data_IF_467536925610
#
_entry.id   IF_467536925610
#
_cell.length_a   1.000
_cell.length_b   1.000
_cell.length_c   1.000
_cell.angle_alpha   90.00
_cell.angle_beta   90.00
_cell.angle_gamma   90.00
#
_symmetry.space_group_name_H-M   'P 1'
#
loop_
_entity.id
_entity.type
_entity.pdbx_description
1 polymer ?
#
# COMPACT_ATOMS: atom_id res chain seq x y z
N UNK A 1 -1.04 -1.10 -1.68
CA UNK A 1 -1.91 -2.45 -2.50
C UNK A 1 -3.43 -2.97 -2.00
N UNK A 2 -3.81 -1.32 -1.73
CA UNK A 2 -5.57 -1.48 -1.83
C UNK A 2 -5.91 -1.35 -3.13
N UNK A 3 -8.02 -2.26 -2.89
CA UNK A 3 -8.43 -2.30 -4.00
C UNK A 3 -9.24 -0.94 -4.12
N UNK A 4 -9.23 -0.87 -5.51
CA UNK A 4 -10.37 0.96 -5.68
C UNK A 4 -11.85 0.87 -5.08
N UNK A 5 -12.40 1.76 -5.39
CA UNK A 5 -14.24 1.58 -5.03
C UNK A 5 -14.99 0.77 -5.44
N UNK A 6 -14.80 0.62 -6.69
CA UNK A 6 -15.59 -0.65 -7.84
C UNK A 6 -15.49 -1.83 -8.09
N UNK A 7 -14.12 -2.28 -7.39
CA UNK A 7 -13.10 -3.40 -7.69
C UNK A 7 -14.46 -4.76 -7.31
N UNK A 8 -14.96 -5.55 -8.60
CA UNK A 8 -15.80 -6.46 -8.50
C UNK A 8 -16.96 -5.74 -8.70
N UNK A 9 -17.43 -4.76 -9.12
CA UNK A 9 -18.74 -4.21 -9.11
C UNK A 9 -19.32 -4.64 -10.18
N UNK A 10 -20.75 -5.17 -10.63
CA UNK A 10 -21.36 -5.19 -11.75
C UNK A 10 -22.35 -4.37 -12.04
N UNK A 11 -22.77 -3.00 -11.38
CA UNK A 11 -23.91 -2.19 -11.48
C UNK A 11 -22.85 -0.60 -11.18
N UNK A 12 -21.66 -0.81 -11.78
CA UNK A 12 -21.22 0.26 -11.42
C UNK A 12 -21.04 1.16 -10.04
N UNK A 13 -21.72 0.90 -8.90
CA UNK A 13 -21.52 1.18 -7.87
C UNK A 13 -20.41 1.00 -6.84
N UNK A 14 -19.99 1.80 -5.66
CA UNK A 14 -19.14 1.21 -4.91
C UNK A 14 -19.34 0.13 -4.26
N UNK A 15 -18.36 -0.80 -4.27
CA UNK A 15 -18.50 -2.11 -2.85
C UNK A 15 -17.13 -1.86 -2.12
N UNK A 16 -17.07 -1.63 -1.98
CA UNK A 16 -15.91 -0.40 -0.82
C UNK A 16 -16.50 0.97 -0.50
N UNK A 17 -16.85 1.20 0.38
CA UNK A 17 -16.60 2.55 1.19
C UNK A 17 -15.92 2.83 2.24
N UNK A 18 -15.24 3.78 2.33
CA UNK A 18 -14.46 4.02 3.58
C UNK A 18 -15.05 4.88 4.12
N UNK A 19 -14.75 4.88 5.97
CA UNK A 19 -15.37 5.32 6.63
C UNK A 19 -15.44 6.98 6.64
N UNK A 20 -14.15 7.68 6.75
CA UNK A 20 -13.21 9.03 6.22
C UNK A 20 -14.05 9.29 4.68
N UNK A 21 -15.09 9.82 4.69
CA UNK A 21 -15.23 10.24 2.79
C UNK A 21 -14.62 10.70 2.34
N UNK A 22 -13.34 11.60 2.64
CA UNK A 22 -12.46 12.31 2.30
C UNK A 22 -10.96 11.55 1.56
N UNK A 23 -11.43 10.01 1.45
CA UNK A 23 -10.03 9.10 1.32
C UNK A 23 -11.07 7.79 0.61
N UNK A 24 -12.37 8.05 -0.49
CA UNK A 24 -12.77 7.55 -0.86
C UNK A 24 -12.21 7.12 -2.54
N UNK A 25 -11.71 8.55 -2.85
CA UNK A 25 -11.15 8.74 -4.02
C UNK A 25 -9.42 8.19 -3.82
N UNK A 26 -9.27 7.93 -2.55
CA UNK A 26 -7.63 8.04 -2.59
C UNK A 26 -7.32 6.26 -2.58
N UNK A 27 -8.62 5.78 -2.34
CA UNK A 27 -7.91 4.21 -2.57
C UNK A 27 -7.94 3.62 -3.71
N UNK A 28 -7.55 2.53 -3.86
CA UNK A 28 -7.01 1.85 -4.94
C UNK A 28 -6.21 2.68 -6.18
N UNK A 29 -5.35 3.93 -5.71
CA UNK A 29 -4.34 4.47 -6.35
C UNK A 29 -2.91 3.36 -6.82
N UNK A 30 -2.52 3.47 -8.46
CA UNK A 30 -1.64 2.59 -8.81
C UNK A 30 -0.46 3.24 -9.54
N UNK A 31 -0.13 4.60 -8.72
CA UNK A 31 0.57 5.43 -9.27
C UNK A 31 2.20 4.29 -9.00
N UNK A 32 2.30 4.01 -7.84
CA UNK A 32 3.26 3.40 -6.97
C UNK A 32 2.94 2.77 -6.01
N UNK A 33 4.33 2.26 -5.16
CA UNK A 33 4.55 1.82 -3.57
C UNK A 33 4.22 2.90 -2.62
N UNK A 34 2.98 3.19 -1.86
CA UNK A 34 3.27 4.31 -0.62
C UNK A 34 3.89 3.96 -0.01
N UNK A 35 4.49 4.88 0.69
CA UNK A 35 5.25 4.65 1.87
C UNK A 35 5.10 3.90 3.17
N UNK A 36 4.12 3.40 3.04
CA UNK A 36 3.68 2.04 4.09
C UNK A 36 4.13 0.98 3.38
N UNK A 37 3.44 0.97 2.20
CA UNK A 37 3.58 -0.27 1.95
C UNK A 37 5.33 -0.85 1.39
N UNK A 38 6.12 0.40 1.18
CA UNK A 38 7.90 0.22 1.31
C UNK A 38 7.78 0.21 2.52
N UNK A 39 7.92 1.28 3.50
CA UNK A 39 8.21 0.61 5.00
C UNK A 39 8.32 -0.38 5.63
N UNK A 40 6.67 -1.80 4.63
CA UNK A 40 6.80 -2.85 5.29
C UNK A 40 7.67 -3.78 4.44
N UNK A 41 7.82 -3.45 3.46
CA UNK A 41 8.54 -4.53 2.64
C UNK A 41 10.16 -4.64 3.66
N UNK A 42 10.67 -2.61 3.81
CA UNK A 42 11.87 -2.83 4.01
C UNK A 42 11.98 -3.21 5.65
N UNK A 43 10.89 -3.30 6.00
CA UNK A 43 10.97 -3.78 7.42
C UNK A 43 11.32 -5.20 7.81
N UNK A 44 10.46 -5.92 6.85
CA UNK A 44 10.77 -7.55 6.72
C UNK A 44 11.94 -8.28 6.06
N UNK A 45 12.47 -7.59 4.95
CA UNK A 45 13.53 -8.11 4.09
C UNK A 45 14.67 -7.00 4.13
N UNK A 46 14.38 -5.59 4.94
CA UNK A 46 16.11 -4.67 4.49
C UNK A 46 16.90 -4.37 5.88
N UNK A 47 16.35 -5.39 7.02
CA UNK A 47 17.07 -5.18 8.05
C UNK A 47 17.96 -5.51 8.45
N UNK A 48 18.70 -6.54 7.38
CA UNK A 48 19.81 -7.38 7.52
C UNK A 48 20.98 -7.13 6.58
N UNK A 49 21.01 -5.86 5.40
CA UNK A 49 21.98 -5.90 4.57
C UNK A 49 23.15 -4.73 4.91
N UNK A 50 23.45 -4.78 6.56
CA UNK A 50 24.31 -3.59 6.43
C UNK A 50 24.95 -4.09 8.23
N UNK A 51 25.05 -5.42 7.82
CA UNK A 51 26.78 -6.04 9.01
C UNK A 51 27.29 -7.02 8.29
N UNK A 52 28.06 -7.02 7.05
CA UNK A 52 29.50 -7.52 6.69
C UNK A 52 30.58 -6.47 6.14
N UNK A 53 30.28 -5.16 6.55
CA UNK A 53 31.45 -4.50 6.39
C UNK A 53 32.44 -3.45 7.55
N UNK A 54 31.99 -3.56 8.40
CA UNK A 54 32.58 -2.71 9.52
C UNK A 54 33.00 -3.81 10.85
N UNK A 55 34.46 -3.75 10.76
CA UNK A 55 35.40 -4.72 11.97
C UNK A 55 36.24 -5.75 11.25
N UNK A 56 36.97 -5.80 10.34
CA UNK A 56 38.36 -6.61 10.68
C UNK A 56 39.38 -5.81 10.69
#
# INVERSE_FOLDING_TARGET
MHYAPKDGSKNGKNTMETLNPLFQQTIGQRIGLSFLDAKAINLAYCQGEHIIYTLR
#
